data_IF_203972309754
#
_entry.id   IF_203972309754
#
_cell.length_a   1.000
_cell.length_b   1.000
_cell.length_c   1.000
_cell.angle_alpha   90.00
_cell.angle_beta   90.00
_cell.angle_gamma   90.00
#
_symmetry.space_group_name_H-M   'P 1'
#
loop_
_entity.id
_entity.type
_entity.pdbx_description
1 polymer ?
#
# COMPACT_ATOMS: atom_id res chain seq x y z
N UNK A 1 10.04 30.54 17.20
CA UNK A 1 11.16 29.37 16.27
C UNK A 1 10.14 28.47 16.09
N UNK A 2 8.86 28.55 15.36
CA UNK A 2 7.83 27.62 14.66
C UNK A 2 8.41 26.61 13.36
N UNK A 3 8.94 25.40 14.35
CA UNK A 3 9.11 24.06 13.04
C UNK A 3 7.89 23.91 12.31
N UNK A 4 7.81 24.25 11.39
CA UNK A 4 6.59 23.44 10.38
C UNK A 4 7.22 22.19 10.21
N UNK A 5 6.46 21.41 10.66
CA UNK A 5 6.57 19.81 10.19
C UNK A 5 6.20 19.98 8.42
N UNK A 6 7.57 19.58 8.28
CA UNK A 6 7.84 19.40 6.26
C UNK A 6 7.08 18.26 6.42
N UNK A 7 5.64 18.02 5.47
CA UNK A 7 5.11 16.97 5.03
C UNK A 7 6.17 16.43 4.46
N UNK A 8 6.40 15.10 4.76
CA UNK A 8 7.34 14.20 3.95
C UNK A 8 7.09 14.38 2.06
N UNK A 9 8.42 14.85 1.67
CA UNK A 9 8.11 14.39 0.40
C UNK A 9 7.01 13.11 -0.64
N UNK A 10 7.25 12.33 0.27
CA UNK A 10 6.51 11.59 -0.42
C UNK A 10 5.57 10.95 1.05
N UNK A 11 4.12 11.39 0.71
CA UNK A 11 3.08 10.71 1.63
C UNK A 11 3.83 9.23 1.99
N UNK A 12 4.11 8.96 3.51
CA UNK A 12 3.64 7.48 4.12
C UNK A 12 2.77 7.11 3.54
N UNK A 13 3.20 6.24 2.30
CA UNK A 13 1.73 5.18 2.04
C UNK A 13 1.12 4.72 3.22
N UNK A 14 0.02 4.94 4.07
CA UNK A 14 -0.45 4.45 4.62
C UNK A 14 -1.29 2.92 4.03
N UNK A 15 -1.11 1.90 3.97
CA UNK A 15 -1.58 0.56 3.22
C UNK A 15 -2.76 0.74 3.63
N UNK A 16 -3.39 1.62 4.79
CA UNK A 16 -4.92 1.42 4.99
C UNK A 16 -5.86 1.70 3.52
N UNK A 17 -5.26 2.67 2.75
CA UNK A 17 -6.18 3.33 1.80
C UNK A 17 -5.87 3.36 0.86
N UNK A 18 -6.12 2.06 0.06
CA UNK A 18 -5.85 1.35 -1.42
C UNK A 18 -6.03 0.29 -1.37
N UNK A 19 -7.18 -0.06 -0.97
CA UNK A 19 -7.48 -1.58 -2.40
C UNK A 19 -9.23 -1.11 -2.71
N UNK A 20 -9.38 -1.88 -3.36
CA UNK A 20 -10.85 -1.92 -4.19
C UNK A 20 -11.53 -3.40 -4.23
N UNK A 21 -12.33 -3.47 -4.01
CA UNK A 21 -13.26 -4.75 -4.33
C UNK A 21 -14.09 -4.71 -5.78
N UNK A 22 -14.20 -5.71 -6.02
CA UNK A 22 -14.56 -6.14 -7.47
C UNK A 22 -15.30 -7.19 -7.66
N UNK A 23 -16.75 -7.73 -8.24
CA UNK A 23 -17.24 -9.24 -8.64
C UNK A 23 -16.03 -10.32 -8.53
N UNK A 24 -15.09 -9.91 -8.72
CA UNK A 24 -13.69 -10.97 -8.97
C UNK A 24 -12.79 -11.15 -7.12
N UNK A 25 -12.64 -10.14 -6.64
CA UNK A 25 -12.38 -9.75 -5.20
C UNK A 25 -11.71 -8.85 -5.15
N UNK A 26 -10.77 -9.42 -4.36
CA UNK A 26 -10.06 -7.76 -3.41
C UNK A 26 -8.33 -7.32 -4.55
N UNK A 27 -8.44 -6.04 -4.29
CA UNK A 27 -7.12 -5.77 -5.32
C UNK A 27 -6.85 -4.60 -4.55
N UNK A 28 -5.54 -4.24 -4.86
CA UNK A 28 -4.99 -3.02 -4.37
C UNK A 28 -4.13 -2.11 -5.37
N UNK A 29 -4.13 -1.07 -4.46
CA UNK A 29 -3.15 -0.20 -5.77
C UNK A 29 -1.82 0.88 -5.13
N UNK A 30 -0.91 0.64 -5.39
CA UNK A 30 -0.13 1.43 -5.57
C UNK A 30 0.53 2.70 -6.65
N UNK A 31 1.23 3.75 -6.42
CA UNK A 31 1.36 4.93 -7.27
C UNK A 31 1.97 3.91 -8.35
N UNK A 32 2.73 2.27 -8.56
CA UNK A 32 3.63 2.08 -9.18
C UNK A 32 3.34 0.78 -9.85
N UNK A 33 1.95 0.40 -8.95
CA UNK A 33 1.27 -0.89 -9.01
C UNK A 33 0.06 -0.99 -8.80
N UNK A 34 -0.82 -2.29 -10.07
CA UNK A 34 -2.25 -2.72 -9.67
C UNK A 34 -1.83 -4.21 -8.89
N UNK A 35 -2.55 -4.87 -8.15
CA UNK A 35 -2.44 -6.25 -8.17
C UNK A 35 -3.64 -6.79 -7.81
N UNK A 36 -3.90 -8.05 -7.60
CA UNK A 36 -5.41 -8.83 -7.67
C UNK A 36 -5.50 -9.98 -8.62
N UNK A 37 -6.79 -10.52 -8.52
CA UNK A 37 -7.92 -10.42 -7.62
C UNK A 37 -7.17 -11.41 -6.44
N UNK A 38 -6.99 -11.11 -4.67
CA UNK A 38 -7.15 -11.39 -3.80
C UNK A 38 -8.38 -12.04 -2.96
N UNK A 39 -8.61 -13.37 -2.57
CA UNK A 39 -9.68 -13.78 -2.07
C UNK A 39 -10.07 -13.25 -0.72
N UNK A 40 -9.28 -12.85 -0.09
CA UNK A 40 -9.60 -12.23 1.15
C UNK A 40 -9.00 -10.66 1.36
N UNK A 41 -10.27 -9.92 2.20
CA UNK A 41 -9.32 -8.51 2.54
C UNK A 41 -8.03 -9.05 2.86
N UNK A 42 -7.78 -9.88 4.12
CA UNK A 42 -6.45 -9.77 4.74
C UNK A 42 -5.10 -10.30 3.46
N UNK A 43 -5.32 -11.25 2.76
CA UNK A 43 -4.19 -11.56 1.30
C UNK A 43 -4.14 -10.14 0.49
N UNK A 44 -5.29 -9.58 1.14
CA UNK A 44 -5.05 -8.39 -0.50
C UNK A 44 -3.95 -7.44 0.30
N UNK A 45 -4.15 -7.26 1.69
CA UNK A 45 -3.56 -6.05 2.41
C UNK A 45 -1.98 -6.57 3.01
N UNK A 46 -2.11 -8.14 3.36
CA UNK A 46 -0.92 -8.30 3.34
C UNK A 46 0.16 -8.54 2.37
N UNK A 47 -0.50 -9.01 0.92
CA UNK A 47 -0.15 -8.92 -0.45
C UNK A 47 0.75 -7.39 -0.57
N UNK A 48 0.02 -6.07 -0.14
CA UNK A 48 0.17 -4.95 -0.34
C UNK A 48 1.12 -4.41 0.93
N UNK A 49 1.43 -4.65 1.50
CA UNK A 49 2.23 -4.68 2.70
C UNK A 49 3.87 -5.41 2.56
N UNK A 50 3.70 -6.74 1.83
CA UNK A 50 4.80 -7.19 1.73
C UNK A 50 5.56 -6.33 0.03
N UNK A 51 4.84 -5.96 -1.12
CA UNK A 51 5.23 -5.19 -1.80
C UNK A 51 5.86 -3.93 -1.60
N UNK A 52 5.29 -3.08 -0.33
CA UNK A 52 5.57 -1.92 -0.01
C UNK A 52 7.27 -2.26 0.60
N UNK A 53 7.21 -3.37 1.73
CA UNK A 53 8.14 -3.50 2.44
C UNK A 53 9.74 -4.32 1.19
N UNK A 54 8.99 -4.56 0.28
CA UNK A 54 10.26 -5.04 -0.98
C UNK A 54 10.37 -3.88 -1.35
N UNK A 55 9.63 -3.12 -1.90
CA UNK A 55 9.94 -1.96 -2.48
C UNK A 55 10.79 -0.58 -1.80
N UNK A 56 10.81 -0.44 -0.67
CA UNK A 56 11.33 -0.06 0.16
C UNK A 56 12.41 -0.56 0.57
N UNK A 57 13.15 -1.68 0.83
CA UNK A 57 14.17 -2.39 1.00
C UNK A 57 14.25 -2.96 2.22
N UNK A 58 13.04 -3.14 3.07
CA UNK A 58 12.76 -3.41 4.67
C UNK A 58 13.08 -5.49 4.24
N UNK A 59 12.33 -5.19 3.42
CA UNK A 59 12.86 -6.56 3.01
C UNK A 59 13.91 -7.31 1.66
N UNK A 60 14.85 -7.69 2.18
CA UNK A 60 16.39 -7.98 1.56
C UNK A 60 16.60 -9.78 1.56
#
# INVERSE_FOLDING_TARGET
MSTTPKKPKNPLFKPQDRYFVNHRGWWFYTVDKISGPYPTKADCVDACRLYIQRRDGVLS
#
